data_IF_524493114720
#
_entry.id   IF_524493114720
#
_cell.length_a   1.000
_cell.length_b   1.000
_cell.length_c   1.000
_cell.angle_alpha   90.00
_cell.angle_beta   90.00
_cell.angle_gamma   90.00
#
_symmetry.space_group_name_H-M   'P 1'
#
loop_
_entity.id
_entity.type
_entity.pdbx_description
1 polymer ?
#
# COMPACT_ATOMS: atom_id res chain seq x y z
N UNK A 1 5.79 -12.76 -22.62
CA UNK A 1 4.88 -12.03 -23.45
C UNK A 1 3.63 -13.20 -23.10
N UNK A 2 4.11 -14.54 -23.73
CA UNK A 2 3.01 -15.88 -23.77
C UNK A 2 2.42 -15.76 -22.53
N UNK A 3 3.06 -15.78 -21.38
CA UNK A 3 2.34 -15.83 -19.82
C UNK A 3 1.02 -14.95 -19.57
N UNK A 4 1.72 -13.74 -20.04
CA UNK A 4 0.46 -12.54 -19.54
C UNK A 4 -0.69 -12.72 -20.58
N UNK A 5 -0.87 -13.51 -21.90
CA UNK A 5 -1.71 -13.53 -22.91
C UNK A 5 -2.56 -14.55 -22.49
N UNK A 6 -1.89 -15.67 -21.83
CA UNK A 6 -2.85 -16.80 -21.39
C UNK A 6 -3.31 -16.24 -20.16
N UNK A 7 -2.84 -15.71 -18.87
CA UNK A 7 -3.49 -15.52 -18.02
C UNK A 7 -4.79 -14.63 -18.24
N UNK A 8 -4.61 -13.17 -19.10
CA UNK A 8 -5.71 -12.54 -19.76
C UNK A 8 -6.95 -13.28 -20.19
N UNK A 9 -6.62 -13.66 -21.54
CA UNK A 9 -7.43 -15.04 -21.94
C UNK A 9 -8.66 -14.95 -20.87
N UNK A 10 -7.33 -15.74 -20.02
CA UNK A 10 -8.29 -16.93 -18.83
C UNK A 10 -9.21 -15.92 -17.62
N UNK A 11 -8.42 -15.10 -17.41
CA UNK A 11 -9.37 -14.35 -17.05
C UNK A 11 -10.72 -13.67 -17.46
N UNK A 12 -10.65 -13.04 -18.96
CA UNK A 12 -11.47 -12.27 -19.47
C UNK A 12 -12.14 -13.86 -19.52
N UNK A 13 -12.70 -14.73 -19.69
CA UNK A 13 -13.10 -15.82 -19.72
C UNK A 13 -14.05 -16.10 -18.81
N UNK A 14 -12.78 -16.42 -17.42
CA UNK A 14 -13.52 -16.68 -16.33
C UNK A 14 -14.46 -15.44 -16.06
N UNK A 15 -14.39 -14.02 -16.28
CA UNK A 15 -15.06 -12.62 -15.85
C UNK A 15 -16.48 -12.85 -16.70
N UNK A 16 -16.66 -13.18 -18.07
CA UNK A 16 -17.68 -13.11 -18.78
C UNK A 16 -18.63 -14.31 -18.71
N UNK A 17 -17.81 -15.36 -17.72
CA UNK A 17 -18.40 -16.13 -17.46
C UNK A 17 -19.33 -15.92 -16.28
N UNK A 18 -18.79 -15.41 -15.67
CA UNK A 18 -19.55 -15.03 -13.87
C UNK A 18 -20.05 -14.10 -13.89
N UNK A 19 -20.25 -13.45 -14.53
CA UNK A 19 -21.24 -11.78 -14.86
C UNK A 19 -21.97 -11.69 -15.96
N UNK A 20 -21.82 -12.60 -17.00
CA UNK A 20 -22.98 -13.16 -18.20
C UNK A 20 -23.16 -11.79 -19.21
N UNK A 21 -21.24 -11.19 -19.29
CA UNK A 21 -20.73 -10.25 -20.29
C UNK A 21 -20.01 -10.60 -20.85
N UNK A 22 -20.36 -10.09 -22.41
CA UNK A 22 -19.97 -10.55 -23.86
C UNK A 22 -18.12 -10.13 -23.80
N UNK A 23 -17.02 -10.55 -23.81
CA UNK A 23 -15.64 -10.85 -24.09
C UNK A 23 -15.53 -9.12 -24.41
N UNK A 24 -16.17 -9.16 -25.60
CA UNK A 24 -15.81 -7.71 -26.14
C UNK A 24 -15.69 -6.31 -25.19
N UNK A 25 -16.70 -6.70 -24.46
CA UNK A 25 -16.88 -5.32 -23.07
C UNK A 25 -15.94 -5.09 -22.05
N UNK A 26 -15.05 -6.51 -21.79
CA UNK A 26 -14.00 -6.61 -20.92
C UNK A 26 -12.49 -6.17 -21.19
N UNK A 27 -12.47 -4.76 -20.97
CA UNK A 27 -11.21 -4.43 -21.35
C UNK A 27 -9.90 -4.58 -19.51
N UNK A 28 -9.28 -5.70 -20.10
CA UNK A 28 -7.66 -5.90 -19.39
C UNK A 28 -7.00 -4.40 -19.23
N UNK A 29 -6.39 -3.96 -18.01
CA UNK A 29 -5.45 -2.84 -18.32
C UNK A 29 -4.93 -3.40 -17.19
N UNK A 30 -3.38 -3.11 -17.25
CA UNK A 30 -2.00 -3.13 -15.93
C UNK A 30 -2.45 -2.18 -15.07
N UNK A 31 -2.19 -2.90 -14.02
CA UNK A 31 -2.77 -2.23 -12.47
C UNK A 31 -1.93 -0.79 -12.73
N UNK A 32 -0.71 -0.80 -13.23
CA UNK A 32 0.41 0.42 -13.16
C UNK A 32 -0.27 1.28 -13.95
N UNK A 33 -1.55 0.48 -14.87
CA UNK A 33 -2.14 1.94 -15.84
C UNK A 33 -3.79 2.90 -15.46
N UNK A 34 -4.15 1.53 -14.39
CA UNK A 34 -4.99 1.81 -13.91
C UNK A 34 -5.32 3.55 -13.73
N UNK A 35 -4.74 3.93 -12.82
CA UNK A 35 -4.61 5.37 -12.02
C UNK A 35 -4.83 6.54 -13.83
N UNK A 36 -3.77 6.22 -14.18
CA UNK A 36 -3.96 7.03 -15.67
C UNK A 36 -5.55 7.44 -15.85
N UNK A 37 -6.00 6.09 -16.55
CA UNK A 37 -7.38 5.84 -16.66
C UNK A 37 -8.51 6.73 -16.00
N UNK A 38 -8.14 6.29 -14.66
CA UNK A 38 -8.98 7.23 -14.17
C UNK A 38 -8.94 8.97 -14.29
N UNK A 39 -7.78 9.09 -13.89
CA UNK A 39 -7.49 10.24 -13.88
C UNK A 39 -7.98 11.01 -15.39
N UNK A 40 -8.04 10.27 -16.80
CA UNK A 40 -8.34 10.43 -17.64
C UNK A 40 -10.06 10.85 -17.51
N UNK A 41 -10.48 9.92 -17.03
CA UNK A 41 -11.81 9.72 -17.15
C UNK A 41 -12.58 11.14 -16.34
N UNK A 42 -11.96 11.61 -15.18
CA UNK A 42 -12.40 12.53 -14.03
C UNK A 42 -11.67 14.08 -15.21
N UNK A 43 -10.34 13.98 -15.65
CA UNK A 43 -9.84 15.40 -15.93
C UNK A 43 -10.22 15.69 -17.56
N UNK A 44 -9.89 14.65 -18.14
CA UNK A 44 -10.21 14.90 -19.50
C UNK A 44 -8.41 14.42 -19.82
N UNK A 45 -8.47 14.60 -21.37
CA UNK A 45 -7.30 14.00 -21.69
C UNK A 45 -6.27 15.58 -21.61
N UNK A 46 -4.88 15.21 -20.77
CA UNK A 46 -3.84 16.35 -20.74
C UNK A 46 -3.06 15.99 -21.53
N UNK A 47 -2.10 16.94 -21.67
CA UNK A 47 -0.74 16.86 -22.92
C UNK A 47 0.40 15.69 -22.18
N UNK A 48 0.23 15.83 -21.06
CA UNK A 48 1.68 15.21 -20.01
C UNK A 48 0.78 14.61 -18.37
N UNK A 49 1.08 13.23 -18.36
CA UNK A 49 0.64 12.96 -17.60
C UNK A 49 2.23 12.14 -16.85
N UNK A 50 2.47 11.96 -15.60
CA UNK A 50 3.57 11.31 -14.77
C UNK A 50 2.53 11.02 -13.33
N UNK A 51 2.10 9.49 -13.72
CA UNK A 51 1.61 8.62 -12.67
C UNK A 51 2.49 7.78 -11.42
N UNK A 52 2.55 7.83 -10.36
CA UNK A 52 3.01 7.31 -9.32
C UNK A 52 2.62 6.49 -8.68
N UNK A 53 2.77 4.86 -8.55
CA UNK A 53 1.98 4.03 -7.64
C UNK A 53 3.08 3.42 -6.88
N UNK A 54 2.61 3.77 -5.46
CA UNK A 54 3.54 3.58 -4.54
C UNK A 54 2.86 2.36 -3.63
N UNK A 55 3.14 0.86 -4.21
CA UNK A 55 2.22 -0.48 -3.57
C UNK A 55 3.39 -0.17 -2.08
N UNK A 56 3.24 -1.57 -1.71
CA UNK A 56 3.60 -1.96 -0.46
C UNK A 56 4.98 -2.57 -0.64
N UNK A 57 5.73 -3.46 -1.94
CA UNK A 57 6.81 -3.87 -2.73
C UNK A 57 7.34 -3.55 -3.67
N UNK A 58 6.25 -2.68 -4.88
CA UNK A 58 6.61 -1.89 -5.73
C UNK A 58 6.47 -0.77 -6.10
N UNK A 59 7.34 0.43 -6.60
CA UNK A 59 6.95 1.01 -7.09
C UNK A 59 6.44 1.29 -8.41
N UNK A 60 5.31 1.58 -9.22
CA UNK A 60 5.17 1.84 -10.95
C UNK A 60 5.12 3.34 -11.14
N UNK A 61 5.94 3.56 -12.25
CA UNK A 61 6.15 4.87 -12.54
C UNK A 61 5.96 4.88 -13.90
N UNK A 62 4.26 5.31 -14.77
CA UNK A 62 3.89 5.65 -16.03
C UNK A 62 4.24 6.93 -16.11
N UNK A 63 5.10 7.24 -17.43
CA UNK A 63 4.96 8.62 -18.36
C UNK A 63 3.49 8.37 -19.03
N UNK A 64 2.65 9.51 -19.40
CA UNK A 64 1.81 9.28 -20.59
C UNK A 64 1.92 11.03 -21.73
N UNK A 65 2.28 10.79 -22.74
CA UNK A 65 2.48 12.06 -23.56
C UNK A 65 1.50 11.66 -24.39
N UNK A 66 0.49 13.20 -24.73
CA UNK A 66 -0.42 12.92 -25.60
C UNK A 66 -1.49 11.97 -25.49
N UNK A 67 -1.53 11.37 -24.85
CA UNK A 67 -2.45 10.20 -24.51
C UNK A 67 -2.20 9.04 -24.77
N UNK A 68 -0.69 9.00 -25.25
CA UNK A 68 0.05 7.73 -25.39
C UNK A 68 1.16 7.50 -24.24
N UNK A 69 1.09 5.86 -23.62
CA UNK A 69 2.19 5.83 -22.88
C UNK A 69 3.74 5.71 -22.92
N UNK A 70 4.04 6.25 -22.41
CA UNK A 70 5.58 6.59 -23.32
C UNK A 70 6.94 6.00 -22.62
N UNK A 71 6.65 5.76 -21.03
CA UNK A 71 7.49 5.16 -20.27
C UNK A 71 6.60 4.86 -18.86
N UNK A 72 7.29 3.36 -19.36
CA UNK A 72 7.13 2.02 -18.14
C UNK A 72 7.73 1.42 -17.01
N UNK A 73 8.01 1.92 -15.65
CA UNK A 73 8.54 0.59 -14.89
C UNK A 73 8.41 0.55 -13.54
N UNK A 74 8.84 -0.56 -13.11
CA UNK A 74 7.99 -1.20 -11.87
C UNK A 74 9.30 -1.14 -10.88
N UNK A 75 9.67 -1.07 -9.80
CA UNK A 75 11.25 -1.38 -9.20
C UNK A 75 10.53 -1.70 -7.68
N UNK A 76 11.41 -2.41 -7.08
CA UNK A 76 11.33 -3.12 -5.76
C UNK A 76 11.87 -2.08 -4.82
N UNK A 77 10.94 -0.67 -4.64
CA UNK A 77 11.30 0.58 -3.42
C UNK A 77 10.23 0.92 -3.35
N UNK A 78 9.43 0.45 -2.41
CA UNK A 78 7.97 1.06 -1.94
C UNK A 78 8.03 1.22 -0.45
N UNK A 79 6.19 1.36 -0.09
CA UNK A 79 6.30 1.32 1.22
C UNK A 79 6.79 0.35 2.74
N UNK A 80 7.03 -1.22 2.24
CA UNK A 80 7.53 -1.64 3.16
C UNK A 80 9.06 -1.36 3.46
N UNK A 81 9.56 -0.63 2.35
CA UNK A 81 10.88 -0.60 2.79
C UNK A 81 11.41 0.23 4.08
N UNK A 82 10.18 1.39 4.16
CA UNK A 82 10.31 1.99 5.08
C UNK A 82 9.66 1.67 6.66
N UNK A 83 8.35 0.70 6.43
CA UNK A 83 7.43 0.15 7.18
C UNK A 83 7.84 -1.07 8.01
N UNK A 84 8.31 -1.94 7.16
CA UNK A 84 9.42 -3.22 7.49
C UNK A 84 10.37 -3.56 6.00
N UNK A 85 11.20 -4.77 6.37
CA UNK A 85 11.31 -5.30 5.72
C UNK A 85 10.62 -5.88 3.82
N UNK A 86 11.16 -4.82 2.95
CA UNK A 86 10.16 -4.72 1.66
C UNK A 86 10.42 -5.92 0.74
N UNK A 87 11.88 -6.84 0.96
CA UNK A 87 12.34 -7.94 0.07
C UNK A 87 11.46 -9.74 0.89
N UNK A 88 11.63 -9.50 2.02
CA UNK A 88 10.67 -10.90 3.17
C UNK A 88 9.43 -10.25 3.56
N UNK A 89 9.19 -9.03 3.65
CA UNK A 89 7.61 -8.98 4.35
C UNK A 89 8.03 -9.01 6.12
N UNK A 90 8.89 -9.23 6.60
CA UNK A 90 9.64 -9.70 7.71
C UNK A 90 9.09 -8.49 8.62
N UNK A 91 7.80 -8.27 9.43
CA UNK A 91 7.44 -7.35 10.55
C UNK A 91 8.99 -7.00 11.64
N UNK A 92 9.97 -8.18 11.97
CA UNK A 92 10.78 -8.19 13.11
C UNK A 92 11.83 -7.49 12.16
N UNK A 93 12.38 -7.47 10.74
CA UNK A 93 13.39 -6.93 10.71
C UNK A 93 14.25 -5.54 10.94
N UNK A 94 12.91 -4.43 10.18
CA UNK A 94 13.13 -3.23 10.78
C UNK A 94 12.07 -2.35 10.39
N UNK A 95 12.54 -1.01 10.26
CA UNK A 95 11.21 0.61 9.89
C UNK A 95 10.69 0.52 10.55
N UNK A 96 9.62 1.28 10.60
CA UNK A 96 8.57 1.95 11.54
C UNK A 96 8.17 0.83 12.54
N UNK A 97 7.52 -0.38 11.88
CA UNK A 97 6.46 -1.76 12.87
C UNK A 97 7.68 -1.91 13.74
N UNK A 98 8.93 -2.31 13.36
CA UNK A 98 10.09 -2.76 14.59
C UNK A 98 9.53 -1.05 15.50
N UNK A 99 9.92 -0.31 15.50
CA UNK A 99 10.51 1.14 15.74
C UNK A 99 8.84 1.31 17.19
N UNK A 100 7.62 0.72 16.56
CA UNK A 100 6.74 0.91 17.03
C UNK A 100 5.93 -0.13 17.58
N UNK A 101 6.00 -0.99 17.37
CA UNK A 101 5.35 -2.28 17.77
C UNK A 101 5.10 -2.39 19.18
N UNK A 102 6.05 -2.05 19.99
CA UNK A 102 6.66 -2.49 21.31
C UNK A 102 5.68 -1.01 22.49
N UNK A 103 5.72 -0.30 21.40
CA UNK A 103 5.17 1.28 22.00
C UNK A 103 3.76 1.06 22.07
N UNK A 104 3.35 0.41 20.87
CA UNK A 104 1.63 0.66 20.61
C UNK A 104 1.08 -0.60 21.57
N UNK A 105 2.11 -1.94 21.84
CA UNK A 105 1.68 -2.94 23.02
C UNK A 105 1.30 -2.49 23.78
N UNK A 106 2.46 -1.85 24.29
CA UNK A 106 2.25 -1.41 25.96
C UNK A 106 0.94 -0.12 26.37
N UNK A 107 0.77 0.02 24.82
CA UNK A 107 -0.41 1.60 25.75
C UNK A 107 -2.04 0.70 25.14
N UNK A 108 -1.76 -0.54 24.39
CA UNK A 108 -3.09 -1.15 24.65
C UNK A 108 -3.32 -2.14 25.73
N UNK A 109 -1.91 -2.23 26.07
CA UNK A 109 -2.47 -2.90 27.62
C UNK A 109 -2.36 -2.14 28.71
N UNK A 110 -1.91 -0.77 29.04
CA UNK A 110 -2.21 -0.01 29.90
C UNK A 110 -3.38 0.65 30.21
N UNK A 111 -3.99 0.44 28.37
CA UNK A 111 -5.15 0.90 28.40
C UNK A 111 -6.20 0.01 28.75
N UNK A 112 -6.10 -1.32 29.22
CA UNK A 112 -6.56 -2.66 29.08
C UNK A 112 -7.41 -3.42 28.02
N UNK A 113 -6.65 -2.31 26.46
CA UNK A 113 -7.66 -3.06 25.26
C UNK A 113 -7.16 -4.28 25.10
N UNK A 114 -6.99 -5.09 25.96
CA UNK A 114 -7.18 -6.96 25.38
C UNK A 114 -7.16 -7.31 23.73
N UNK A 115 -8.30 -7.27 23.90
CA UNK A 115 -8.67 -7.85 22.60
C UNK A 115 -7.81 -7.47 21.19
N UNK A 116 -7.83 -5.97 21.40
CA UNK A 116 -6.82 -5.11 20.52
C UNK A 116 -5.35 -5.73 20.39
N UNK A 117 -4.93 -5.87 21.56
CA UNK A 117 -3.64 -6.44 22.05
C UNK A 117 -3.84 -8.24 21.73
N UNK A 118 -4.43 -8.91 21.41
CA UNK A 118 -4.66 -10.35 21.20
C UNK A 118 -4.42 -10.30 19.26
N UNK A 119 -5.53 -9.27 19.13
CA UNK A 119 -5.25 -9.02 17.66
C UNK A 119 -3.38 -8.70 16.99
N UNK A 120 -3.49 -7.49 17.61
CA UNK A 120 -1.82 -7.04 16.92
C UNK A 120 -0.78 -8.27 17.29
N UNK A 121 -1.05 -9.56 18.69
CA UNK A 121 -0.45 -10.38 18.92
C UNK A 121 -0.53 -11.81 17.12
N UNK A 122 -1.60 -11.95 17.07
CA UNK A 122 -1.96 -12.69 16.43
C UNK A 122 -1.48 -11.72 14.73
N UNK A 123 -1.53 -10.44 14.08
CA UNK A 123 -0.60 -10.34 12.77
C UNK A 123 0.67 -10.15 13.02
N UNK A 124 1.46 -9.84 13.77
CA UNK A 124 2.99 -10.22 14.20
C UNK A 124 3.52 -11.51 14.50
N UNK A 125 2.71 -12.35 14.68
CA UNK A 125 3.23 -14.05 14.88
C UNK A 125 2.79 -14.55 13.27
N UNK A 126 2.54 -13.71 12.21
CA UNK A 126 2.12 -13.85 11.09
C UNK A 126 3.16 -13.53 10.25
N UNK A 127 3.95 -12.86 10.21
CA UNK A 127 5.35 -11.75 10.63
C UNK A 127 4.91 -11.17 8.31
N UNK A 128 3.86 -10.90 8.66
CA UNK A 128 3.59 -10.07 7.17
C UNK A 128 3.14 -8.61 7.87
N UNK A 129 4.31 -8.03 6.79
CA UNK A 129 4.86 -6.48 7.53
C UNK A 129 3.39 -5.48 7.12
N UNK A 130 2.64 -6.14 6.16
CA UNK A 130 1.58 -5.55 5.81
C UNK A 130 0.36 -5.39 6.33
N UNK A 131 0.01 -6.66 6.93
CA UNK A 131 -1.09 -6.80 7.50
C UNK A 131 -0.99 -6.15 9.39
N UNK A 132 0.68 -5.93 9.92
CA UNK A 132 0.64 -5.14 10.87
C UNK A 132 0.15 -4.01 10.59
N UNK A 133 1.11 -3.01 9.44
CA UNK A 133 0.69 -1.79 9.13
C UNK A 133 -0.54 -1.52 9.17
N UNK A 134 -1.55 -2.49 8.14
CA UNK A 134 -2.98 -2.12 8.33
C UNK A 134 -3.48 -2.03 9.71
N UNK A 135 -3.34 -2.70 10.74
CA UNK A 135 -3.87 -2.82 11.64
C UNK A 135 -3.33 -1.89 12.26
N UNK A 136 -2.39 -1.32 12.51
CA UNK A 136 -1.51 -0.24 13.45
C UNK A 136 -2.55 1.23 12.59
N UNK A 137 -2.20 1.34 11.55
CA UNK A 137 -3.11 2.47 11.08
C UNK A 137 -4.52 2.30 11.35
N UNK A 138 -5.53 1.28 11.35
CA UNK A 138 -6.54 0.85 11.68
C UNK A 138 -6.90 1.59 13.45
N UNK A 139 -5.83 1.79 14.53
CA UNK A 139 -6.47 1.91 16.03
C UNK A 139 -6.70 2.99 15.75
N UNK A 140 -6.62 4.32 14.53
CA UNK A 140 -6.95 5.77 14.89
C UNK A 140 -8.28 5.94 14.85
N UNK A 141 -9.14 4.53 13.90
CA UNK A 141 -10.43 4.74 13.37
C UNK A 141 -11.57 3.73 14.81
N UNK A 142 -10.45 2.66 14.97
CA UNK A 142 -10.90 1.75 15.96
C UNK A 142 -12.19 1.98 17.53
N UNK A 143 -13.18 1.19 17.19
CA UNK A 143 -14.51 1.83 18.01
C UNK A 143 -14.60 1.94 19.78
N UNK A 144 -13.43 0.70 19.80
CA UNK A 144 -13.39 0.48 21.17
C UNK A 144 -12.42 1.33 21.84
N UNK A 145 -11.24 1.72 21.00
CA UNK A 145 -10.22 3.08 21.30
C UNK A 145 -11.17 4.50 21.58
N UNK A 146 -11.46 4.85 20.77
CA UNK A 146 -12.61 5.86 20.87
C UNK A 146 -13.54 5.81 21.77
N UNK A 147 -14.35 4.70 22.18
CA UNK A 147 -15.40 4.43 23.26
C UNK A 147 -14.18 4.73 24.80
N UNK A 148 -12.88 4.19 24.92
CA UNK A 148 -12.21 4.51 26.13
C UNK A 148 -11.51 6.07 26.02
N UNK A 149 -12.01 6.52 25.08
CA UNK A 149 -11.49 7.99 25.08
C UNK A 149 -9.77 7.68 25.19
N UNK A 150 -8.60 6.98 24.47
CA UNK A 150 -7.51 7.04 24.79
C UNK A 150 -7.10 7.21 22.96
N UNK A 151 -5.81 8.01 23.06
CA UNK A 151 -5.32 8.65 22.31
C UNK A 151 -3.88 7.22 21.09
N UNK A 152 -4.64 6.49 20.39
CA UNK A 152 -3.49 5.46 19.83
C UNK A 152 -3.65 5.89 18.37
N UNK A 153 -2.88 6.91 17.47
CA UNK A 153 -2.89 7.43 16.29
C UNK A 153 -0.95 6.49 16.00
N UNK A 154 -0.92 5.95 15.16
CA UNK A 154 0.16 5.49 14.67
C UNK A 154 0.90 6.61 13.84
N UNK A 155 -0.30 7.02 12.83
CA UNK A 155 -0.25 8.13 11.50
C UNK A 155 0.37 9.59 12.58
N UNK A 156 -0.11 9.92 13.38
CA UNK A 156 0.49 11.03 14.10
C UNK A 156 1.23 10.78 14.53
N UNK A 157 1.88 9.12 15.36
CA UNK A 157 3.11 9.35 15.78
C UNK A 157 4.12 9.42 15.20
N UNK A 158 4.09 9.04 13.58
CA UNK A 158 5.07 8.95 12.71
C UNK A 158 5.62 10.19 12.15
N UNK A 159 3.95 11.48 12.15
CA UNK A 159 4.02 12.67 12.36
C UNK A 159 4.71 13.24 12.99
N UNK A 160 4.87 13.14 14.37
CA UNK A 160 5.55 13.74 15.36
C UNK A 160 7.09 13.24 15.46
N UNK A 161 7.20 11.98 14.75
CA UNK A 161 8.76 11.78 14.78
C UNK A 161 9.70 12.58 13.62
N UNK A 162 10.15 13.37 14.07
CA UNK A 162 11.06 14.13 13.15
C UNK A 162 12.63 13.14 12.96
N UNK A 163 12.67 11.80 13.05
CA UNK A 163 13.86 10.94 12.29
C UNK A 163 13.15 10.24 11.92
N UNK A 164 11.49 10.00 11.48
CA UNK A 164 11.14 9.72 11.10
C UNK A 164 10.95 10.32 9.99
N UNK A 165 10.51 11.64 9.29
CA UNK A 165 10.30 12.71 8.93
C UNK A 165 11.42 12.65 7.73
N UNK A 166 12.55 12.57 8.54
CA UNK A 166 13.85 12.33 7.05
C UNK A 166 13.76 11.52 6.89
N UNK A 167 13.86 10.16 6.88
CA UNK A 167 13.60 8.97 6.84
C UNK A 167 12.13 8.89 5.18
N UNK A 168 11.07 9.27 5.47
CA UNK A 168 10.63 9.65 4.63
C UNK A 168 10.68 10.80 3.33
N UNK A 169 11.58 11.94 3.91
CA UNK A 169 11.95 12.80 2.71
C UNK A 169 12.56 11.75 2.06
N UNK A 170 14.23 11.00 2.78
CA UNK A 170 15.04 10.40 1.93
C UNK A 170 14.25 9.25 0.80
N UNK A 171 13.08 8.77 1.25
CA UNK A 171 12.59 8.01 0.78
C UNK A 171 11.99 8.31 -0.32
N UNK A 172 10.74 9.24 -0.27
CA UNK A 172 10.41 10.23 -1.33
C UNK A 172 11.79 10.87 -2.40
N UNK A 173 12.54 11.07 -2.31
CA UNK A 173 13.68 11.43 -3.07
C UNK A 173 14.47 10.43 -3.96
N UNK A 174 14.39 9.38 -3.40
CA UNK A 174 14.82 8.08 -3.94
C UNK A 174 14.11 7.12 -4.91
N UNK A 175 12.71 7.74 -4.89
CA UNK A 175 11.98 7.17 -5.56
C UNK A 175 11.66 8.04 -6.63
N UNK A 176 12.07 9.45 -6.58
CA UNK A 176 11.91 10.33 -7.60
C UNK A 176 13.54 10.22 -8.34
N UNK A 177 14.41 9.89 -7.58
CA UNK A 177 15.34 10.01 -8.23
C UNK A 177 15.81 8.64 -9.35
N UNK A 178 14.75 7.78 -9.14
CA UNK A 178 14.42 6.67 -9.76
C UNK A 178 14.44 6.29 -10.94
#
# INVERSE_FOLDING_TARGET
>A
QNRFNKFKAEWENTFATLFGAPISNIIAASESVAPYYYHKAKKGATSTVVSVDIGGGTTDVLIVDKGEPKYLTSFRFAANTIFGDGYSYDSDSNGFVNKYKDIITNQLETNNLRGLKAVLKSVLDKRVSTDVIAFLFSLASNKEIKKEKVEINFAKMLADDNRGKYVVILFSVAIVYH
#
